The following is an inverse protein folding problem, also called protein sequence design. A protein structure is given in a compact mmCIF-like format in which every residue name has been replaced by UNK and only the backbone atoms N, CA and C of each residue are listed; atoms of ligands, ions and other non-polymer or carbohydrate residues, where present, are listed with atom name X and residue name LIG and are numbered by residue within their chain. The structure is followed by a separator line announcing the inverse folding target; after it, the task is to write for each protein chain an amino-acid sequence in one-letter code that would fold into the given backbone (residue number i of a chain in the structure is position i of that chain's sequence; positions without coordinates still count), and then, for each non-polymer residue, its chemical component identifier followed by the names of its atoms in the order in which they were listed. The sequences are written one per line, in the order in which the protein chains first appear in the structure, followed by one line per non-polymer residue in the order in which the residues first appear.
data_IF_328152487393
#
_entry.id   IF_328152487393
#
_cell.length_a   1.000
_cell.length_b   1.000
_cell.length_c   1.000
_cell.angle_alpha   90.00
_cell.angle_beta   90.00
_cell.angle_gamma   90.00
#
_symmetry.space_group_name_H-M   'P 1'
#
loop_
_entity.id
_entity.type
_entity.pdbx_description
1 polymer ?
#
# COMPACT_ATOMS: atom_id res chain seq x y z
N UNK A 1 25.95 -2.21 -0.72
CA UNK A 1 26.98 -2.36 -0.05
C UNK A 1 28.11 -1.50 -1.03
N UNK A 2 28.46 -0.03 -0.71
CA UNK A 2 28.90 0.39 -1.41
C UNK A 2 28.92 2.07 -1.14
N UNK A 3 28.81 1.76 -0.20
CA UNK A 3 29.17 3.51 0.73
C UNK A 3 29.29 2.64 2.64
N UNK A 4 30.58 3.11 3.17
CA UNK A 4 30.49 2.64 4.34
C UNK A 4 29.97 3.63 5.44
N UNK A 5 28.52 3.08 5.27
CA UNK A 5 27.29 3.82 6.10
C UNK A 5 26.89 2.45 7.42
N UNK A 6 27.55 1.63 7.41
CA UNK A 6 27.27 0.01 8.18
C UNK A 6 27.53 0.19 9.49
N UNK A 7 28.22 1.25 10.16
CA UNK A 7 28.90 1.37 11.13
C UNK A 7 27.99 2.16 12.65
N UNK A 8 26.62 2.26 12.20
CA UNK A 8 25.19 2.78 13.43
C UNK A 8 23.96 1.70 13.69
N UNK A 9 24.51 1.88 15.33
CA UNK A 9 23.64 1.05 15.67
C UNK A 9 22.22 0.69 15.17
N UNK A 10 21.79 1.84 14.09
CA UNK A 10 20.27 1.16 13.47
C UNK A 10 20.38 0.53 12.51
N UNK A 11 22.00 0.02 11.84
CA UNK A 11 21.71 -1.00 10.73
C UNK A 11 21.38 -2.19 11.57
N UNK A 12 22.19 -2.81 12.78
CA UNK A 12 22.39 -3.93 13.75
C UNK A 12 20.90 -4.14 13.66
N UNK A 13 20.27 -3.32 13.99
CA UNK A 13 18.81 -3.43 13.97
C UNK A 13 17.60 -4.42 13.35
N UNK A 14 18.45 -3.61 11.43
CA UNK A 14 17.42 -3.76 10.13
C UNK A 14 18.13 -4.87 9.95
N UNK A 15 19.31 -5.63 10.09
CA UNK A 15 19.99 -6.94 9.37
C UNK A 15 19.15 -8.27 9.25
N UNK A 16 18.17 -8.45 10.35
CA UNK A 16 18.16 -9.81 10.44
C UNK A 16 16.51 -9.98 10.32
N UNK A 17 15.36 -8.87 10.38
CA UNK A 17 14.14 -9.42 10.43
C UNK A 17 13.62 -9.17 8.46
N UNK A 18 14.85 -8.48 7.74
CA UNK A 18 14.01 -8.41 6.50
C UNK A 18 14.51 -9.35 5.40
N UNK A 19 15.22 -10.63 5.52
CA UNK A 19 15.66 -11.20 4.80
C UNK A 19 14.80 -12.35 4.57
N UNK A 20 13.67 -12.77 5.80
CA UNK A 20 12.60 -13.17 5.37
C UNK A 20 10.82 -12.72 4.68
N UNK A 21 10.92 -12.03 4.93
CA UNK A 21 9.77 -10.86 4.72
C UNK A 21 10.32 -10.57 2.95
N UNK A 22 11.57 -10.66 2.54
CA UNK A 22 12.01 -10.29 0.65
C UNK A 22 11.53 -11.95 0.55
N UNK A 23 11.59 -12.68 1.07
CA UNK A 23 11.21 -14.30 0.37
C UNK A 23 9.64 -14.47 0.26
N UNK A 24 8.82 -14.04 1.42
CA UNK A 24 7.36 -13.65 1.50
C UNK A 24 6.91 -12.91 0.29
N UNK A 25 7.38 -11.84 -0.03
CA UNK A 25 7.14 -10.95 -0.84
C UNK A 25 7.27 -11.57 -2.06
N UNK A 26 8.73 -11.58 -2.46
CA UNK A 26 9.02 -12.71 -3.79
C UNK A 26 8.25 -13.81 -4.10
N UNK A 27 7.80 -14.66 -3.52
CA UNK A 27 6.70 -15.72 -2.86
C UNK A 27 5.57 -15.19 -3.70
N UNK A 28 4.69 -13.96 -2.75
CA UNK A 28 3.36 -13.31 -3.05
C UNK A 28 3.68 -12.96 -4.65
N UNK A 29 4.33 -12.30 -5.02
CA UNK A 29 5.10 -11.70 -6.25
C UNK A 29 4.63 -12.97 -7.48
N UNK A 30 5.53 -13.88 -7.53
CA UNK A 30 5.09 -14.97 -8.53
C UNK A 30 4.39 -15.65 -8.33
N UNK A 31 3.59 -15.65 -6.79
CA UNK A 31 2.38 -16.72 -7.38
C UNK A 31 1.00 -15.58 -7.70
N UNK A 32 1.10 -14.38 -7.86
CA UNK A 32 0.12 -13.40 -8.58
C UNK A 32 0.19 -13.93 -9.44
N UNK A 33 1.52 -13.50 -10.09
CA UNK A 33 2.04 -13.46 -11.80
C UNK A 33 1.49 -14.75 -12.42
N UNK A 34 1.99 -16.08 -11.95
CA UNK A 34 1.58 -17.30 -11.92
C UNK A 34 -0.26 -17.54 -12.05
N UNK A 35 -1.06 -17.04 -11.36
CA UNK A 35 -2.03 -17.28 -11.11
C UNK A 35 -2.74 -16.49 -12.25
N UNK A 36 -2.16 -15.26 -12.45
CA UNK A 36 -2.68 -14.53 -13.95
C UNK A 36 -2.23 -15.24 -15.29
N UNK A 37 -1.02 -15.52 -14.99
CA UNK A 37 -0.75 -16.26 -16.57
C UNK A 37 -1.91 -16.98 -16.86
N UNK A 38 -1.92 -18.20 -15.67
CA UNK A 38 -2.99 -19.42 -16.22
C UNK A 38 -4.09 -18.98 -16.05
N UNK A 39 -4.50 -18.29 -15.82
CA UNK A 39 -6.22 -17.61 -15.96
C UNK A 39 -6.17 -16.81 -17.27
N UNK A 40 -5.16 -16.69 -18.18
CA UNK A 40 -4.65 -15.60 -18.82
C UNK A 40 -5.49 -14.20 -18.81
N UNK A 41 -5.42 -13.52 -17.95
CA UNK A 41 -6.33 -12.45 -17.12
C UNK A 41 -4.94 -11.02 -17.15
N UNK A 42 -4.09 -11.56 -17.58
CA UNK A 42 -3.12 -10.70 -17.58
C UNK A 42 -3.33 -9.24 -18.43
N UNK A 43 -3.62 -8.46 -18.10
CA UNK A 43 -4.11 -6.68 -19.07
C UNK A 43 -3.73 -5.59 -17.83
N UNK A 44 -2.60 -5.16 -18.92
CA UNK A 44 -1.47 -4.31 -18.38
C UNK A 44 -2.83 -2.59 -18.74
N UNK A 45 -3.36 -2.18 -17.49
CA UNK A 45 -4.40 -1.18 -18.19
C UNK A 45 -4.06 -0.45 -17.00
N UNK A 46 -3.39 0.84 -17.84
CA UNK A 46 -3.45 2.05 -17.21
C UNK A 46 -4.15 3.15 -16.75
N UNK A 47 -5.61 2.89 -16.98
CA UNK A 47 -6.68 3.73 -16.59
C UNK A 47 -7.31 2.75 -16.21
N UNK A 48 -8.24 2.72 -14.95
CA UNK A 48 -9.32 1.66 -15.19
C UNK A 48 -10.58 2.63 -14.82
N UNK A 49 -11.80 1.66 -14.75
CA UNK A 49 -13.04 1.92 -15.50
C UNK A 49 -13.67 3.26 -14.30
N UNK A 50 -13.02 2.88 -12.87
CA UNK A 50 -13.02 3.81 -11.45
C UNK A 50 -12.56 5.14 -11.63
N UNK A 51 -11.71 5.44 -12.05
CA UNK A 51 -10.58 6.43 -12.30
C UNK A 51 -11.70 7.09 -13.98
N UNK A 52 -11.52 6.40 -14.63
CA UNK A 52 -12.39 7.66 -16.12
C UNK A 52 -13.92 7.69 -15.59
N UNK A 53 -14.17 7.59 -14.28
CA UNK A 53 -16.15 7.75 -14.07
C UNK A 53 -15.73 8.76 -12.93
N UNK A 54 -14.62 8.83 -12.47
CA UNK A 54 -14.79 9.94 -11.08
C UNK A 54 -13.92 10.94 -11.63
N UNK A 55 -12.55 10.69 -12.59
CA UNK A 55 -11.37 12.23 -12.75
C UNK A 55 -10.94 12.32 -14.17
N UNK A 56 -11.56 11.07 -15.22
CA UNK A 56 -11.59 11.98 -16.52
C UNK A 56 -10.54 10.64 -16.78
N UNK A 57 -10.44 10.82 -18.64
CA UNK A 57 -9.02 9.95 -18.90
C UNK A 57 -7.94 10.18 -18.91
N UNK A 58 -7.17 11.44 -18.02
CA UNK A 58 -5.78 11.61 -18.34
C UNK A 58 -4.50 10.77 -17.53
N UNK A 59 -4.28 10.19 -18.21
CA UNK A 59 -3.14 9.32 -17.99
C UNK A 59 -2.21 10.07 -16.35
N UNK A 60 -1.32 10.72 -17.09
CA UNK A 60 -0.56 11.70 -16.40
C UNK A 60 -1.29 12.13 -14.70
N UNK A 61 -2.20 12.38 -14.71
CA UNK A 61 -2.75 12.68 -13.44
C UNK A 61 -3.11 11.45 -12.41
N UNK A 62 -3.35 10.54 -12.81
CA UNK A 62 -3.21 9.00 -12.51
C UNK A 62 -2.06 8.57 -11.23
N UNK A 63 -1.33 8.86 -12.58
CA UNK A 63 0.18 8.80 -12.15
C UNK A 63 0.80 9.26 -11.11
N UNK A 64 0.80 10.90 -10.87
CA UNK A 64 0.86 11.58 -9.90
C UNK A 64 0.19 11.60 -8.90
N UNK A 65 -1.36 11.05 -8.71
CA UNK A 65 -2.09 11.05 -7.50
C UNK A 65 -1.52 9.14 -6.90
N UNK A 66 -1.30 8.13 -7.53
CA UNK A 66 -0.52 7.23 -7.30
C UNK A 66 0.69 7.23 -6.47
N UNK A 67 1.42 8.22 -7.51
CA UNK A 67 2.76 8.57 -6.64
C UNK A 67 2.60 8.85 -5.13
N UNK A 68 2.04 10.43 -5.07
CA UNK A 68 1.77 10.84 -4.25
C UNK A 68 1.29 10.36 -2.83
N UNK A 69 0.17 9.58 -3.42
CA UNK A 69 -0.54 8.47 -2.65
C UNK A 69 0.03 7.23 -1.78
N UNK A 70 0.78 7.01 -2.35
CA UNK A 70 2.31 5.71 -2.41
C UNK A 70 3.09 6.53 -1.20
N UNK A 71 3.56 7.85 -1.42
CA UNK A 71 4.62 8.66 -0.95
C UNK A 71 3.82 8.06 0.53
N UNK A 72 2.86 8.91 0.74
CA UNK A 72 1.65 9.47 1.98
C UNK A 72 1.93 8.10 3.18
N UNK A 73 0.92 6.86 2.10
CA UNK A 73 1.36 5.48 2.91
C UNK A 73 2.59 4.93 3.33
N UNK A 74 3.53 5.04 2.54
CA UNK A 74 4.94 5.18 2.92
C UNK A 74 5.39 5.34 4.54
N UNK A 75 5.34 6.86 4.33
CA UNK A 75 5.41 8.03 5.01
C UNK A 75 4.55 7.29 7.07
N UNK A 76 3.54 7.04 6.68
CA UNK A 76 2.63 6.61 7.30
C UNK A 76 2.77 5.65 8.14
N UNK A 77 3.05 4.14 7.48
CA UNK A 77 3.69 3.25 7.70
C UNK A 77 4.73 3.26 8.79
N UNK A 78 5.70 4.02 8.08
CA UNK A 78 7.20 3.67 8.49
C UNK A 78 6.51 4.76 10.48
N UNK A 79 5.76 5.91 10.19
CA UNK A 79 6.05 6.72 11.72
C UNK A 79 4.81 5.45 12.46
N UNK A 80 4.07 5.05 12.25
CA UNK A 80 3.21 3.98 12.73
C UNK A 80 3.92 2.44 13.16
N UNK A 81 5.60 2.43 12.75
CA UNK A 81 5.68 1.26 13.01
C UNK A 81 5.32 0.12 12.58
N UNK A 82 4.78 0.19 11.66
CA UNK A 82 4.32 -1.06 10.58
C UNK A 82 3.30 -0.78 9.44
N UNK A 83 2.63 -2.45 8.81
CA UNK A 83 1.82 -1.63 7.71
C UNK A 83 0.48 -2.61 8.26
N UNK A 84 -0.77 -2.25 7.15
CA UNK A 84 -1.64 -3.11 7.04
C UNK A 84 -1.93 -4.44 7.36
N UNK A 85 -0.56 -5.20 6.57
CA UNK A 85 -0.72 -6.37 7.10
C UNK A 85 0.08 -7.03 8.29
N UNK A 86 0.85 -6.46 9.45
CA UNK A 86 1.46 -6.62 10.08
C UNK A 86 0.37 -6.04 11.39
N UNK A 87 0.10 -4.64 11.19
CA UNK A 87 -1.00 -4.56 12.22
C UNK A 87 -2.48 -4.88 12.37
N UNK A 88 -3.24 -4.91 11.25
CA UNK A 88 -4.78 -5.32 11.07
C UNK A 88 -4.25 -7.09 11.03
N UNK A 89 -4.03 -7.33 10.33
CA UNK A 89 -4.22 -9.06 9.66
C UNK A 89 -3.38 -9.89 10.94
N UNK A 90 -2.13 -9.52 11.05
CA UNK A 90 -1.43 -10.51 12.11
C UNK A 90 -1.76 -10.24 13.45
N UNK A 91 -1.77 -8.77 13.68
CA UNK A 91 -2.06 -8.30 15.36
C UNK A 91 -3.41 -8.10 15.19
N UNK A 92 -4.29 -7.87 14.20
CA UNK A 92 -5.91 -7.89 14.51
C UNK A 92 -6.50 -9.75 14.78
N UNK A 93 -5.58 -10.75 14.20
CA UNK A 93 -6.00 -12.24 14.95
C UNK A 93 -5.43 -12.46 16.60
N UNK A 94 -4.75 -11.74 16.71
CA UNK A 94 -4.09 -11.32 18.31
C UNK A 94 -5.07 -10.82 19.17
N UNK A 95 -5.84 -9.53 18.97
CA UNK A 95 -6.82 -8.74 19.60
C UNK A 95 -5.36 -7.75 20.13
N UNK A 96 -4.67 -7.85 19.36
CA UNK A 96 -3.63 -6.54 20.37
C UNK A 96 -4.10 -5.28 20.40
N UNK A 97 -4.00 -4.54 21.60
CA UNK A 97 -4.70 -3.00 21.62
C UNK A 97 -4.20 -2.26 20.99
N UNK A 98 -2.65 -2.93 20.69
CA UNK A 98 -2.10 -1.77 19.42
C UNK A 98 -2.94 -1.74 18.13
N UNK A 99 -3.01 -3.08 17.61
CA UNK A 99 -3.65 -3.33 16.52
C UNK A 99 -4.95 -2.90 16.08
N UNK A 100 -5.87 -2.91 17.55
CA UNK A 100 -7.06 -2.80 17.20
C UNK A 100 -7.23 -0.96 17.15
N UNK A 101 -6.15 -0.05 17.78
CA UNK A 101 -6.10 1.15 17.65
C UNK A 101 -5.55 1.38 16.55
N UNK A 102 -4.99 0.83 16.16
CA UNK A 102 -4.17 1.48 14.67
C UNK A 102 -5.21 1.08 13.25
N UNK A 103 -6.28 -0.21 13.16
CA UNK A 103 -7.08 -0.45 12.52
C UNK A 103 -8.10 0.62 12.84
N UNK A 104 -8.92 1.61 13.67
CA UNK A 104 -9.51 2.16 13.92
C UNK A 104 -9.06 3.55 13.13
N UNK A 105 -7.71 4.11 13.63
CA UNK A 105 -7.68 5.38 12.40
C UNK A 105 -7.66 4.57 11.18
N UNK A 106 -6.70 3.82 10.49
CA UNK A 106 -6.48 3.51 9.55
C UNK A 106 -8.35 3.08 8.53
N UNK A 107 -9.33 2.86 9.48
CA UNK A 107 -10.54 2.94 9.14
C UNK A 107 -11.50 4.48 9.04
N UNK A 108 -11.06 5.06 9.37
CA UNK A 108 -11.80 6.66 9.74
C UNK A 108 -10.79 7.02 8.23
N UNK A 109 -9.46 7.39 8.58
CA UNK A 109 -8.74 7.69 7.40
C UNK A 109 -9.17 7.18 5.82
N UNK A 110 -9.20 5.86 5.75
CA UNK A 110 -10.22 5.03 4.34
C UNK A 110 -11.44 5.74 4.23
N UNK A 111 -12.32 5.63 5.17
CA UNK A 111 -13.58 6.44 5.09
C UNK A 111 -13.91 7.79 4.68
N UNK A 112 -13.28 8.44 5.43
CA UNK A 112 -12.76 10.16 4.74
C UNK A 112 -12.13 9.90 3.53
N UNK A 113 -10.80 9.46 3.38
CA UNK A 113 -10.21 9.54 1.68
C UNK A 113 -11.01 8.83 1.28
N UNK A 114 -12.10 7.83 1.14
CA UNK A 114 -12.82 7.36 0.03
C UNK A 114 -13.60 8.09 -0.32
N UNK A 115 -14.87 9.08 0.62
CA UNK A 115 -15.97 9.62 0.69
C UNK A 115 -15.02 11.12 0.04
N UNK A 116 -14.35 11.61 0.22
CA UNK A 116 -13.91 13.09 -0.40
C UNK A 116 -12.60 13.17 -1.49
N UNK A 117 -12.43 11.69 -2.21
CA UNK A 117 -11.91 11.35 -3.42
C UNK A 117 -12.99 10.95 -4.36
N UNK A 118 -13.62 10.27 -3.63
CA UNK A 118 -15.31 9.19 -4.70
C UNK A 118 -16.65 10.50 -4.27
N UNK A 119 -16.05 11.75 -4.05
CA UNK A 119 -17.24 12.88 -4.17
C UNK A 119 -17.69 13.01 -5.96
N UNK A 120 -18.23 12.66 -6.27
CA UNK A 120 -19.02 13.42 -7.71
C UNK A 120 -19.26 14.17 -7.30
N UNK A 121 -18.80 16.18 -7.99
CA UNK A 121 -19.47 16.72 -8.33
C UNK A 121 -20.42 16.78 -9.16
N UNK A 122 -21.92 16.06 -8.85
CA UNK A 122 -22.94 16.26 -10.23
C UNK A 122 -22.45 17.59 -10.87
N UNK A 123 -21.42 17.25 -11.78
CA UNK A 123 -21.64 18.33 -13.06
C UNK A 123 -22.64 17.87 -13.65
N UNK A 124 -24.01 18.58 -13.49
CA UNK A 124 -25.23 18.22 -14.73
C UNK A 124 -24.92 19.22 -15.89
N UNK A 125 -23.89 18.86 -16.86
CA UNK A 125 -24.09 19.21 -18.33
C UNK A 125 -23.11 18.59 -19.53
#
# INVERSE_FOLDING_TARGET
MITNFTNNDYFNKIEGPGKWEMIFLFGAFISGLGISLIKKDFKIILLHDNWLKYKGSSSLKRIIWSFIGGFILIIGARMAGGCTSGHILSGGMQLAFSSLTFAVFVFIGLLLTGKVFYQTKTSIK
#
